data_IF_145055682271
#
_entry.id   IF_145055682271
#
_cell.length_a   1.000
_cell.length_b   1.000
_cell.length_c   1.000
_cell.angle_alpha   90.00
_cell.angle_beta   90.00
_cell.angle_gamma   90.00
#
_symmetry.space_group_name_H-M   'P 1'
#
loop_
_entity.id
_entity.type
_entity.pdbx_description
1 polymer ?
#
# COMPACT_ATOMS: atom_id res chain seq x y z
N UNK A 1 22.45 -5.75 6.72
CA UNK A 1 23.02 -5.99 5.28
C UNK A 1 22.72 -4.49 4.30
N UNK A 2 23.50 -4.16 3.59
CA UNK A 2 23.28 -3.19 2.99
C UNK A 2 23.52 -3.39 1.03
N UNK A 3 22.81 -2.89 0.76
CA UNK A 3 22.14 -2.85 -0.76
C UNK A 3 22.53 -1.83 -1.60
N UNK A 4 23.49 -1.42 -2.77
CA UNK A 4 23.47 -0.14 -3.04
C UNK A 4 22.51 -0.10 -4.33
N UNK A 5 21.70 0.97 -4.53
CA UNK A 5 20.84 1.04 -5.61
C UNK A 5 21.11 2.78 -6.03
N UNK A 6 21.53 3.09 -7.24
CA UNK A 6 21.09 4.16 -7.64
C UNK A 6 19.91 4.78 -8.63
N UNK A 7 19.54 5.64 -8.50
CA UNK A 7 17.86 5.59 -8.75
C UNK A 7 17.97 7.40 -9.66
N UNK A 8 17.91 7.75 -10.37
CA UNK A 8 17.36 8.91 -11.09
C UNK A 8 16.32 9.50 -10.80
N UNK A 9 16.30 10.57 -9.63
CA UNK A 9 15.29 10.99 -9.08
C UNK A 9 14.50 12.58 -10.28
N UNK A 10 13.50 13.33 -10.02
CA UNK A 10 13.17 14.38 -10.31
C UNK A 10 13.96 15.43 -9.62
N UNK A 11 14.24 16.53 -9.91
CA UNK A 11 15.37 17.53 -9.42
C UNK A 11 14.47 17.96 -8.31
N UNK A 12 13.23 18.39 -8.44
CA UNK A 12 12.37 18.97 -7.34
C UNK A 12 12.41 17.97 -6.28
N UNK A 13 12.51 16.84 -6.40
CA UNK A 13 12.58 15.95 -5.53
C UNK A 13 13.53 15.92 -4.28
N UNK A 14 15.23 16.19 -5.37
CA UNK A 14 16.30 16.33 -4.62
C UNK A 14 16.37 17.52 -3.73
N UNK A 15 15.79 18.96 -4.29
CA UNK A 15 15.74 20.26 -3.64
C UNK A 15 14.59 20.14 -2.26
N UNK A 16 13.61 19.40 -2.79
CA UNK A 16 12.87 19.47 -1.23
C UNK A 16 13.71 18.50 -0.18
N UNK A 17 14.48 17.04 -0.76
CA UNK A 17 14.94 16.62 0.49
C UNK A 17 16.26 17.20 1.26
N UNK A 18 16.59 17.74 0.38
CA UNK A 18 17.78 19.31 0.43
C UNK A 18 17.62 19.99 1.82
N UNK A 19 16.16 21.01 1.29
CA UNK A 19 15.92 21.42 2.34
C UNK A 19 15.25 21.08 3.65
N UNK A 20 14.45 19.87 3.58
CA UNK A 20 14.65 19.04 4.99
C UNK A 20 16.09 18.79 5.41
N UNK A 21 17.05 18.28 4.29
CA UNK A 21 18.36 17.93 5.57
C UNK A 21 18.36 18.87 6.15
N UNK A 22 18.58 20.25 5.34
CA UNK A 22 19.63 21.70 5.99
C UNK A 22 18.76 21.90 7.00
N UNK A 23 17.63 21.96 7.33
CA UNK A 23 16.62 22.02 8.13
C UNK A 23 16.62 20.94 9.41
N UNK A 24 17.45 19.88 9.22
CA UNK A 24 17.43 18.87 10.83
C UNK A 24 18.71 18.81 10.30
N UNK A 25 19.74 19.20 9.80
CA UNK A 25 20.95 19.03 10.50
C UNK A 25 21.72 17.43 9.61
N UNK A 26 20.94 16.69 8.73
CA UNK A 26 20.58 15.52 8.74
C UNK A 26 21.69 15.23 6.67
N UNK A 27 22.33 14.37 6.54
CA UNK A 27 22.69 14.05 4.95
C UNK A 27 21.68 14.04 4.30
N UNK A 28 21.61 14.03 3.06
CA UNK A 28 20.16 13.77 1.62
C UNK A 28 20.08 12.36 2.14
N UNK A 29 21.07 11.36 1.63
CA UNK A 29 20.96 10.19 1.77
C UNK A 29 20.27 9.63 2.90
N UNK A 30 20.33 10.57 3.92
CA UNK A 30 19.95 9.81 5.46
C UNK A 30 18.22 10.33 5.01
N UNK A 31 18.28 11.35 4.79
CA UNK A 31 16.53 12.19 4.28
C UNK A 31 16.03 10.86 3.26
N UNK A 32 17.03 10.99 2.23
CA UNK A 32 15.62 10.05 1.53
C UNK A 32 15.81 8.32 2.15
N UNK A 33 16.77 8.03 2.96
CA UNK A 33 16.10 6.54 3.53
C UNK A 33 15.49 6.59 4.89
N UNK A 34 15.34 7.66 5.42
CA UNK A 34 14.37 7.57 6.37
C UNK A 34 12.96 7.91 5.60
N UNK A 35 12.56 8.77 4.61
CA UNK A 35 11.23 8.79 3.53
C UNK A 35 10.77 7.70 3.18
N UNK A 36 11.78 7.14 2.62
CA UNK A 36 11.90 5.67 1.85
C UNK A 36 11.19 4.71 2.91
N UNK A 37 11.85 4.44 3.87
CA UNK A 37 11.68 3.99 5.16
C UNK A 37 10.15 4.21 5.79
N UNK A 38 9.86 5.52 5.70
CA UNK A 38 8.40 5.61 6.32
C UNK A 38 7.51 5.28 5.18
N UNK A 39 7.40 5.28 4.02
CA UNK A 39 6.80 4.80 2.91
C UNK A 39 6.99 3.75 2.78
N UNK A 40 8.00 2.80 3.04
CA UNK A 40 7.93 1.36 3.15
C UNK A 40 7.10 0.81 4.29
N UNK A 41 7.47 1.54 5.40
CA UNK A 41 6.63 1.23 7.11
C UNK A 41 5.44 1.57 6.48
N UNK A 42 4.95 2.06 5.98
CA UNK A 42 2.99 1.85 5.34
C UNK A 42 3.00 0.92 4.29
N UNK A 43 4.04 0.36 3.63
CA UNK A 43 3.95 -0.79 3.06
C UNK A 43 4.40 -2.56 3.70
N UNK A 44 4.83 -2.18 4.98
CA UNK A 44 5.21 -3.03 5.77
C UNK A 44 4.63 -3.09 7.34
N UNK A 45 3.77 -2.11 6.98
CA UNK A 45 2.89 -1.47 8.43
C UNK A 45 1.69 -2.62 8.25
N UNK A 46 1.58 -3.67 7.20
CA UNK A 46 0.38 -4.45 7.01
C UNK A 46 1.52 -5.72 7.82
N UNK A 47 1.33 -6.20 9.13
CA UNK A 47 1.81 -7.54 9.51
C UNK A 47 1.69 -8.76 8.90
N UNK A 48 0.66 -8.68 8.52
CA UNK A 48 -0.28 -9.60 7.28
C UNK A 48 0.70 -9.77 6.27
N UNK A 49 1.86 -9.30 5.52
CA UNK A 49 2.50 -9.81 4.28
C UNK A 49 3.63 -10.88 4.53
N UNK A 50 3.93 -10.42 6.15
CA UNK A 50 4.91 -11.74 6.30
C UNK A 50 4.40 -12.54 7.15
N UNK A 51 3.26 -12.70 7.61
CA UNK A 51 2.87 -13.81 8.19
C UNK A 51 1.47 -14.52 7.77
N UNK A 52 1.31 -13.85 6.77
CA UNK A 52 -0.16 -14.16 5.94
C UNK A 52 0.33 -15.51 5.29
N UNK A 53 -0.26 -16.96 5.07
CA UNK A 53 0.34 -17.89 4.69
C UNK A 53 0.09 -17.91 3.11
N UNK A 54 0.50 -18.52 2.54
CA UNK A 54 0.29 -18.31 0.94
C UNK A 54 -0.79 -18.82 0.54
N UNK A 55 -1.48 -17.84 -0.69
CA UNK A 55 -2.60 -18.27 -1.35
C UNK A 55 -2.97 -20.25 -1.21
N UNK A 56 -1.87 -20.24 -1.91
CA UNK A 56 -1.76 -21.89 -2.14
C UNK A 56 -2.06 -22.77 -1.12
N UNK A 57 -1.25 -22.22 0.23
CA UNK A 57 -1.96 -23.18 1.35
C UNK A 57 -3.16 -22.83 2.36
N UNK A 58 -4.36 -22.00 1.40
CA UNK A 58 -4.84 -21.88 2.28
C UNK A 58 -6.26 -23.20 1.87
N UNK A 59 -7.27 -23.26 2.92
CA UNK A 59 -8.29 -24.30 2.55
C UNK A 59 -9.11 -23.58 1.58
N UNK A 60 -10.14 -24.33 0.63
CA UNK A 60 -10.97 -23.80 -0.10
C UNK A 60 -11.99 -23.17 -0.11
N UNK A 61 -12.12 -23.44 1.61
CA UNK A 61 -13.16 -22.58 2.03
C UNK A 61 -12.65 -20.72 2.28
N UNK A 62 -11.41 -20.83 2.88
CA UNK A 62 -10.86 -19.57 3.47
C UNK A 62 -10.21 -18.79 1.76
N UNK A 63 -10.02 -19.37 0.57
CA UNK A 63 -9.49 -19.03 -0.68
C UNK A 63 -10.88 -18.27 -1.11
N UNK A 64 -11.89 -18.84 -0.99
CA UNK A 64 -13.22 -18.64 -1.71
C UNK A 64 -13.56 -17.41 -0.44
N UNK A 65 -13.71 -17.15 0.54
CA UNK A 65 -13.65 -16.12 1.42
C UNK A 65 -12.71 -15.14 0.68
N UNK A 66 -11.68 -15.40 0.71
CA UNK A 66 -10.54 -14.30 0.64
C UNK A 66 -10.77 -13.53 -1.29
N UNK A 67 -11.33 -14.31 -2.08
CA UNK A 67 -11.63 -14.25 -3.32
C UNK A 67 -12.85 -13.17 -3.15
N UNK A 68 -13.94 -13.50 -2.33
CA UNK A 68 -14.87 -12.14 -2.24
C UNK A 68 -14.89 -11.33 -1.32
N UNK A 69 -13.37 -11.20 -0.71
CA UNK A 69 -13.30 -9.66 0.42
C UNK A 69 -13.80 -8.72 -0.08
N UNK A 70 -13.57 -7.77 0.93
CA UNK A 70 -13.84 -6.26 0.35
C UNK A 70 -13.23 -5.26 1.65
N UNK A 71 -12.51 -4.70 1.29
CA UNK A 71 -12.17 -3.16 2.01
C UNK A 71 -13.79 -3.01 2.81
N UNK A 72 -12.88 -3.00 4.47
CA UNK A 72 -13.99 -2.64 5.23
C UNK A 72 -14.83 -1.10 5.05
N UNK A 73 -16.37 -1.71 5.34
CA UNK A 73 -17.40 -0.56 4.66
C UNK A 73 -16.87 1.63 5.74
N UNK A 74 -16.36 1.37 6.89
CA UNK A 74 -15.76 2.55 7.50
C UNK A 74 -14.93 3.00 6.47
N UNK A 75 -14.08 1.84 6.30
CA UNK A 75 -12.53 2.37 5.66
C UNK A 75 -12.56 2.83 4.14
N UNK A 76 -13.46 2.33 3.65
CA UNK A 76 -13.70 2.16 2.36
C UNK A 76 -14.91 3.56 2.20
N UNK A 77 -15.47 4.10 3.07
CA UNK A 77 -16.67 4.94 2.80
C UNK A 77 -15.15 6.27 3.15
N UNK A 78 -14.45 6.48 4.49
CA UNK A 78 -13.46 7.32 4.59
C UNK A 78 -12.52 7.67 3.62
N UNK A 79 -12.14 6.79 2.85
CA UNK A 79 -10.79 6.73 1.48
C UNK A 79 -11.90 7.39 0.38
N UNK A 80 -12.72 7.41 0.23
CA UNK A 80 -13.55 8.22 -0.58
C UNK A 80 -14.57 9.12 -0.54
N UNK A 81 -14.68 9.84 0.86
CA UNK A 81 -14.34 11.07 1.46
C UNK A 81 -13.25 12.16 1.49
N UNK A 82 -11.86 11.53 1.86
CA UNK A 82 -10.82 12.00 1.47
C UNK A 82 -10.15 12.27 0.23
N UNK A 83 -10.86 11.50 -0.96
CA UNK A 83 -9.98 11.86 -2.08
C UNK A 83 -11.05 12.97 -2.77
N UNK A 84 -12.35 12.68 -2.28
CA UNK A 84 -13.31 13.73 -2.92
C UNK A 84 -13.11 15.25 -1.66
N UNK A 85 -12.28 15.29 -0.80
CA UNK A 85 -12.09 15.99 -0.05
C UNK A 85 -10.80 16.74 -1.00
N UNK A 86 -10.01 15.89 -1.15
CA UNK A 86 -8.46 16.49 -1.72
C UNK A 86 -8.78 16.87 -2.88
N UNK A 87 -9.28 16.60 -3.72
CA UNK A 87 -10.07 17.25 -5.35
C UNK A 87 -10.31 18.59 -5.32
N UNK A 88 -11.24 19.07 -4.00
CA UNK A 88 -12.09 19.87 -3.38
C UNK A 88 -11.32 21.13 -3.07
N UNK A 89 -10.85 20.55 -1.73
CA UNK A 89 -10.62 21.35 -0.75
C UNK A 89 -8.79 21.50 -0.55
N UNK A 90 -8.88 20.32 -0.30
CA UNK A 90 -7.33 19.92 -0.14
C UNK A 90 -7.23 19.23 0.86
N UNK A 91 -5.80 18.46 1.20
CA UNK A 91 -5.77 17.68 2.39
C UNK A 91 -5.14 18.33 3.24
N UNK A 92 -4.98 18.17 5.09
CA UNK A 92 -4.42 18.73 5.67
C UNK A 92 -3.03 17.54 5.90
N UNK A 93 -2.36 17.45 6.53
CA UNK A 93 -0.69 16.97 6.66
C UNK A 93 -1.93 15.35 7.34
N UNK A 94 -2.02 15.59 8.55
CA UNK A 94 -2.55 14.58 8.88
C UNK A 94 -3.88 13.65 7.89
N UNK A 95 -4.75 14.12 7.41
CA UNK A 95 -5.50 13.73 6.28
C UNK A 95 -4.44 13.26 5.65
N UNK A 96 -3.55 13.61 4.93
CA UNK A 96 -2.65 13.00 3.60
C UNK A 96 -2.16 11.60 4.22
N UNK A 97 -1.53 11.62 5.40
CA UNK A 97 -1.02 10.26 6.08
C UNK A 97 -2.31 9.13 6.32
N UNK A 98 -3.96 9.77 6.64
CA UNK A 98 -4.90 8.53 6.67
C UNK A 98 -4.75 7.75 5.29
N UNK A 99 -4.96 8.75 4.34
CA UNK A 99 -5.48 8.92 3.30
C UNK A 99 -4.22 7.67 2.41
N UNK A 100 -3.12 7.85 2.50
CA UNK A 100 -1.96 7.10 2.01
C UNK A 100 -1.98 5.57 3.00
N UNK A 101 -2.28 5.37 4.34
CA UNK A 101 -2.65 4.33 5.22
C UNK A 101 -3.84 3.75 4.20
N UNK A 102 -4.97 4.11 4.06
CA UNK A 102 -6.41 3.76 3.84
C UNK A 102 -6.47 3.26 1.85
N UNK A 103 -5.37 3.79 1.70
CA UNK A 103 -4.62 3.31 -0.07
C UNK A 103 -3.93 1.97 0.13
N UNK A 104 -3.49 2.25 1.11
CA UNK A 104 -2.27 0.86 1.42
C UNK A 104 -2.92 -0.19 1.85
N UNK A 105 -4.09 0.08 2.58
CA UNK A 105 -5.26 -1.36 3.04
C UNK A 105 -5.67 -2.38 1.72
N UNK A 106 -6.56 -0.77 0.84
CA UNK A 106 -7.18 -1.15 -0.10
C UNK A 106 -6.10 -1.93 -1.05
N UNK A 107 -5.01 -1.44 -1.38
CA UNK A 107 -3.87 -2.04 -2.82
C UNK A 107 -3.73 -3.43 -2.45
N UNK A 108 -3.45 -4.02 -0.96
CA UNK A 108 -2.77 -4.79 -0.49
C UNK A 108 -4.29 -5.89 -0.70
N UNK A 109 -5.21 -5.51 0.09
CA UNK A 109 -6.49 -6.34 -0.12
C UNK A 109 -7.09 -7.13 -1.57
N UNK A 110 -6.93 -6.02 -2.59
CA UNK A 110 -7.21 -6.10 -4.08
C UNK A 110 -6.45 -7.10 -4.58
N UNK A 111 -4.58 -7.05 -4.08
CA UNK A 111 -3.59 -7.75 -4.79
C UNK A 111 -4.43 -9.44 -4.28
N UNK A 112 -4.22 -9.62 -2.93
CA UNK A 112 -4.57 -10.59 -2.30
C UNK A 112 -6.25 -11.47 -3.01
N UNK A 113 -6.81 -10.54 -3.00
CA UNK A 113 -7.95 -10.67 -3.61
C UNK A 113 -8.09 -11.53 -5.52
N UNK A 114 -7.14 -10.87 -5.91
CA UNK A 114 -6.84 -11.06 -7.00
C UNK A 114 -6.32 -12.35 -7.32
N UNK A 115 -4.91 -12.93 -6.19
CA UNK A 115 -4.54 -13.86 -6.37
C UNK A 115 -5.41 -15.35 -5.69
N UNK A 116 -6.32 -14.75 -4.62
CA UNK A 116 -7.46 -15.97 -4.55
C UNK A 116 -8.16 -16.24 -5.58
N UNK A 117 -8.65 -15.04 -6.30
CA UNK A 117 -9.75 -15.08 -7.51
C UNK A 117 -8.71 -16.53 -8.38
N UNK A 118 -7.77 -15.95 -8.75
CA UNK A 118 -6.82 -17.03 -9.69
C UNK A 118 -7.09 -18.31 -9.31
N UNK A 119 -6.53 -18.54 -8.03
CA UNK A 119 -6.48 -19.64 -7.10
C UNK A 119 -7.58 -20.57 -7.31
N UNK A 120 -9.06 -20.01 -6.97
CA UNK A 120 -9.96 -20.37 -6.86
C UNK A 120 -10.80 -20.80 -8.56
N UNK A 121 -10.20 -20.36 -9.38
CA UNK A 121 -10.49 -20.89 -10.91
C UNK A 121 -9.60 -22.00 -11.04
N UNK A 122 -8.06 -22.12 -10.89
CA UNK A 122 -7.11 -23.14 -10.90
C UNK A 122 -7.56 -23.91 -10.11
N UNK A 123 -8.15 -23.76 -9.33
CA UNK A 123 -8.66 -25.22 -8.26
C UNK A 123 -9.97 -25.29 -8.79
N UNK A 124 -10.76 -25.16 -9.69
CA UNK A 124 -11.74 -25.54 -10.34
C UNK A 124 -13.49 -25.28 -9.36
N UNK A 125 -12.90 -24.07 -8.81
CA UNK A 125 -13.84 -23.80 -7.11
C UNK A 125 -14.60 -22.83 -8.16
N UNK A 126 -14.77 -22.38 -8.93
CA UNK A 126 -15.36 -20.92 -9.55
C UNK A 126 -14.90 -21.19 -11.57
N UNK A 127 -15.67 -20.78 -12.16
CA UNK A 127 -15.49 -20.52 -13.45
C UNK A 127 -14.78 -19.14 -13.88
N UNK A 128 -13.52 -19.63 -14.44
CA UNK A 128 -12.70 -17.85 -15.11
C UNK A 128 -13.95 -16.33 -15.36
N UNK A 129 -13.78 -15.54 -14.44
CA UNK A 129 -14.37 -14.27 -14.93
C UNK A 129 -14.29 -13.90 -16.62
N UNK A 130 -15.31 -14.02 -17.12
CA UNK A 130 -16.20 -13.27 -18.24
C UNK A 130 -16.31 -12.29 -18.39
N UNK A 131 -14.69 -11.48 -19.04
CA UNK A 131 -15.20 -10.18 -19.34
C UNK A 131 -15.85 -9.28 -20.32
#
# INVERSE_FOLDING_TARGET
MTIEVTLKLPENLIEQARQLGAATQRDLGAVLTDVLEMLWLTVDGVPELETTPSINDLSDHDVLMLADSKMDEVQNQRLGDLQAKGKAEGLTSAERYELLALLQIYQVGQLRKSEALAEVVRRGLREPLTT
#
